data_IF_771167339474
#
_entry.id   IF_771167339474
#
_cell.length_a   1.000
_cell.length_b   1.000
_cell.length_c   1.000
_cell.angle_alpha   90.00
_cell.angle_beta   90.00
_cell.angle_gamma   90.00
#
_symmetry.space_group_name_H-M   'P 1'
#
loop_
_entity.id
_entity.type
_entity.pdbx_description
1 polymer ?
#
# COMPACT_ATOMS: atom_id res chain seq x y z
N UNK A 1 33.74 -4.97 0.81
CA UNK A 1 33.44 -3.54 0.90
C UNK A 1 31.87 -3.35 1.13
N UNK A 2 31.05 -4.79 0.34
CA UNK A 2 29.45 -5.24 0.93
C UNK A 2 29.38 -4.90 2.28
N UNK A 3 30.24 -5.56 2.95
CA UNK A 3 30.22 -5.80 4.95
C UNK A 3 29.68 -4.43 5.31
N UNK A 4 30.49 -3.71 4.63
CA UNK A 4 30.93 -1.95 5.23
C UNK A 4 30.30 -1.18 5.35
N UNK A 5 29.25 -1.24 3.75
CA UNK A 5 28.29 -0.45 3.51
C UNK A 5 26.88 -0.89 4.13
N UNK A 6 26.63 -2.24 4.29
CA UNK A 6 25.49 -2.95 5.25
C UNK A 6 25.73 -2.37 6.31
N UNK A 7 27.01 -1.87 7.06
CA UNK A 7 26.82 -2.17 8.80
C UNK A 7 26.86 -0.56 8.37
N UNK A 8 27.08 0.52 7.76
CA UNK A 8 27.07 1.68 7.82
C UNK A 8 25.89 2.39 7.66
N UNK A 9 24.76 1.09 6.67
CA UNK A 9 23.81 1.43 6.66
C UNK A 9 22.56 1.37 7.89
N UNK A 10 23.02 -0.11 8.34
CA UNK A 10 22.38 -0.53 10.30
C UNK A 10 22.70 0.50 10.79
N UNK A 11 24.05 1.21 11.01
CA UNK A 11 24.32 2.14 11.50
C UNK A 11 23.92 3.36 11.29
N UNK A 12 23.51 3.85 10.64
CA UNK A 12 22.77 5.24 10.34
C UNK A 12 21.13 4.85 10.86
N UNK A 13 20.34 3.67 10.50
CA UNK A 13 18.93 3.42 11.03
C UNK A 13 19.13 3.90 12.37
N UNK A 14 20.40 2.55 13.44
CA UNK A 14 20.01 2.85 14.76
C UNK A 14 20.27 4.22 15.34
N UNK A 15 21.12 4.91 14.64
CA UNK A 15 21.74 6.24 14.94
C UNK A 15 20.84 7.23 14.93
N UNK A 16 19.37 6.84 14.02
CA UNK A 16 18.44 8.09 13.91
C UNK A 16 17.28 7.92 14.81
N UNK A 17 17.47 6.34 15.68
CA UNK A 17 16.65 6.31 16.16
C UNK A 17 16.91 6.47 17.66
N UNK A 18 17.49 7.28 18.36
CA UNK A 18 18.08 7.36 20.00
C UNK A 18 17.78 8.82 19.87
N UNK A 19 17.35 9.96 19.49
CA UNK A 19 16.79 11.20 19.67
C UNK A 19 15.49 11.29 19.76
N UNK A 20 15.08 11.67 20.48
CA UNK A 20 13.37 12.38 20.79
C UNK A 20 12.41 11.75 21.28
N UNK A 21 12.39 11.87 22.57
CA UNK A 21 11.02 11.21 23.38
C UNK A 21 10.12 12.78 23.01
N UNK A 22 9.63 13.26 22.45
CA UNK A 22 8.31 14.35 22.22
C UNK A 22 7.14 13.93 22.17
N UNK A 23 6.01 14.92 22.92
CA UNK A 23 4.50 14.10 23.38
C UNK A 23 4.14 14.68 21.85
N UNK A 24 3.25 13.78 21.77
CA UNK A 24 1.97 13.37 20.65
C UNK A 24 0.76 14.47 20.65
N UNK A 25 0.99 15.40 20.37
CA UNK A 25 -0.61 15.93 19.86
C UNK A 25 -0.92 16.10 18.29
N UNK A 26 -1.24 15.27 17.90
CA UNK A 26 -2.41 15.41 16.76
C UNK A 26 -4.20 15.74 17.29
N UNK A 27 -4.65 16.46 16.94
CA UNK A 27 -6.17 16.60 17.59
C UNK A 27 -6.85 14.85 17.46
N UNK A 28 -7.66 14.38 18.36
CA UNK A 28 -7.65 13.29 18.46
C UNK A 28 -8.73 12.61 17.81
N UNK A 29 -8.27 13.29 16.66
CA UNK A 29 -9.65 12.28 15.46
C UNK A 29 -9.00 10.85 15.11
N UNK A 30 -9.30 9.92 16.11
CA UNK A 30 -8.79 8.38 15.13
C UNK A 30 -8.72 8.31 14.20
N UNK A 31 -9.42 9.09 13.21
CA UNK A 31 -10.04 8.38 11.90
C UNK A 31 -8.40 8.83 11.16
N UNK A 32 -8.49 10.38 11.00
CA UNK A 32 -7.15 10.68 10.53
C UNK A 32 -5.67 10.68 10.97
N UNK A 33 -5.37 10.33 11.95
CA UNK A 33 -4.68 9.74 12.95
C UNK A 33 -4.63 8.24 12.32
N UNK A 34 -5.49 7.04 12.20
CA UNK A 34 -5.15 5.64 11.41
C UNK A 34 -5.07 6.12 9.76
N UNK A 35 -5.60 6.99 9.23
CA UNK A 35 -5.00 7.38 7.63
C UNK A 35 -3.69 7.28 7.73
N UNK A 36 -3.45 8.52 8.16
CA UNK A 36 -2.08 9.30 8.00
C UNK A 36 -0.66 7.95 8.86
N UNK A 37 -1.47 7.41 9.90
CA UNK A 37 -0.40 6.27 10.22
C UNK A 37 0.24 4.96 9.82
N UNK A 38 -0.66 4.77 8.99
CA UNK A 38 -0.51 3.55 8.19
C UNK A 38 0.66 3.51 7.19
N UNK A 39 1.13 2.44 7.54
CA UNK A 39 2.49 2.07 6.97
C UNK A 39 2.23 2.44 4.85
N UNK A 40 3.39 2.63 4.44
CA UNK A 40 3.40 2.60 3.13
C UNK A 40 3.37 1.31 2.61
N UNK A 41 2.37 0.52 1.85
CA UNK A 41 1.89 -0.40 0.80
C UNK A 41 1.61 -0.46 -0.47
N UNK A 42 2.86 -0.97 -1.11
CA UNK A 42 2.82 -0.97 -2.42
C UNK A 42 1.17 -1.50 -2.70
N UNK A 43 0.96 -1.00 -4.14
CA UNK A 43 -0.62 -1.44 -4.65
C UNK A 43 -0.33 -2.39 -5.46
N UNK A 44 -0.17 -3.81 -5.36
CA UNK A 44 0.07 -5.16 -6.45
C UNK A 44 -1.03 -5.43 -6.50
N UNK A 45 -1.72 -5.30 -7.69
CA UNK A 45 -3.32 -5.97 -7.84
C UNK A 45 -2.54 -7.30 -8.10
N UNK A 46 -1.93 -8.18 -8.23
CA UNK A 46 -1.87 -9.23 -8.02
C UNK A 46 -1.71 -10.18 -6.52
N UNK A 47 -1.09 -9.70 -5.62
CA UNK A 47 -1.77 -10.03 -4.43
C UNK A 47 -3.21 -9.14 -4.12
N UNK A 48 -3.24 -8.01 -4.13
CA UNK A 48 -5.29 -8.08 -3.82
C UNK A 48 -5.71 -9.00 -4.31
N UNK A 49 -5.79 -9.42 -5.88
CA UNK A 49 -6.63 -10.51 -6.36
C UNK A 49 -6.33 -11.86 -5.97
N UNK A 50 -5.42 -12.30 -4.97
CA UNK A 50 -5.17 -13.08 -4.23
C UNK A 50 -6.01 -13.24 -2.59
N UNK A 51 -6.72 -12.38 -2.35
CA UNK A 51 -7.29 -11.75 -1.03
C UNK A 51 -6.24 -11.34 -0.55
N UNK A 52 -5.18 -10.76 -0.60
CA UNK A 52 -4.06 -10.57 -0.05
C UNK A 52 -2.75 -11.02 0.48
N UNK A 53 -2.67 -12.14 0.26
CA UNK A 53 -2.02 -13.52 0.53
C UNK A 53 -0.58 -13.72 -0.57
N UNK A 54 0.39 -13.48 0.16
CA UNK A 54 0.91 -13.80 -0.75
C UNK A 54 2.71 -13.40 -0.62
N UNK A 55 2.63 -13.46 1.10
CA UNK A 55 4.17 -13.33 1.41
C UNK A 55 5.16 -15.15 1.49
N UNK A 56 4.41 -15.89 1.10
CA UNK A 56 4.97 -17.10 1.04
C UNK A 56 4.95 -17.42 -0.60
N UNK A 57 4.39 -16.84 -1.53
CA UNK A 57 4.58 -17.03 -3.17
C UNK A 57 6.00 -16.82 -3.31
N UNK A 58 6.81 -17.36 -4.02
CA UNK A 58 8.11 -17.29 -4.71
C UNK A 58 7.98 -16.32 -5.79
N UNK A 59 8.66 -16.10 -6.24
CA UNK A 59 8.83 -15.23 -7.86
C UNK A 59 8.11 -14.54 -7.83
N UNK A 60 8.39 -13.27 -6.23
CA UNK A 60 7.54 -11.97 -6.58
C UNK A 60 7.85 -10.91 -7.17
N UNK A 61 7.37 -10.52 -8.35
CA UNK A 61 7.82 -9.20 -8.57
C UNK A 61 7.81 -7.79 -7.35
N UNK A 62 7.01 -8.11 -6.75
CA UNK A 62 7.12 -7.42 -5.18
C UNK A 62 7.77 -7.61 -4.15
N UNK A 63 8.40 -8.64 -4.36
CA UNK A 63 9.22 -8.88 -3.28
C UNK A 63 9.70 -7.67 -2.18
N UNK A 64 10.70 -6.78 -2.86
CA UNK A 64 10.79 -6.06 -1.90
C UNK A 64 10.02 -5.35 -0.81
N UNK A 65 8.74 -5.31 -1.00
CA UNK A 65 7.26 -4.78 0.00
C UNK A 65 6.61 -5.97 0.30
N UNK A 66 6.62 -6.99 -0.19
CA UNK A 66 5.78 -8.03 -0.25
C UNK A 66 6.55 -8.79 1.04
N UNK A 67 7.76 -9.52 0.77
CA UNK A 67 8.61 -10.16 1.91
C UNK A 67 10.03 -10.61 0.86
N UNK A 68 10.67 -9.45 1.94
CA UNK A 68 12.12 -9.47 1.19
C UNK A 68 13.11 -10.48 1.61
N UNK A 69 13.14 -11.96 2.18
CA UNK A 69 13.23 -13.10 1.61
C UNK A 69 13.30 -13.59 0.57
N UNK A 70 12.43 -12.95 0.01
CA UNK A 70 12.10 -13.48 -1.69
C UNK A 70 13.35 -13.23 -2.96
N UNK A 71 13.92 -12.25 -2.19
CA UNK A 71 14.76 -11.50 -3.15
C UNK A 71 16.01 -13.00 -2.81
N UNK A 72 16.10 -13.43 -1.76
CA UNK A 72 17.12 -14.60 -2.08
C UNK A 72 17.55 -15.59 -3.53
N UNK A 73 16.19 -15.79 -3.81
CA UNK A 73 16.87 -15.99 -5.06
C UNK A 73 17.16 -15.19 -5.96
N UNK A 74 18.25 -15.78 -7.01
CA UNK A 74 18.84 -15.14 -8.39
C UNK A 74 17.66 -14.82 -9.02
N UNK A 75 18.14 -13.29 -10.01
CA UNK A 75 17.32 -12.87 -11.01
C UNK A 75 17.64 -11.74 -11.40
N UNK A 76 17.26 -11.07 -12.54
CA UNK A 76 17.55 -9.95 -13.00
C UNK A 76 15.82 -9.57 -13.66
N UNK A 77 15.36 -8.38 -12.72
CA UNK A 77 14.06 -8.03 -12.59
C UNK A 77 13.84 -6.55 -13.12
N UNK A 78 13.54 -6.26 -13.92
CA UNK A 78 13.17 -4.75 -14.68
C UNK A 78 11.42 -4.12 -14.48
N UNK A 79 11.83 -3.15 -13.54
CA UNK A 79 10.00 -2.74 -13.42
C UNK A 79 9.94 -1.27 -13.53
N UNK A 80 9.64 -1.15 -14.50
CA UNK A 80 10.02 0.65 -15.69
C UNK A 80 9.27 0.75 -16.52
N UNK A 81 8.36 1.54 -16.58
CA UNK A 81 7.20 2.25 -15.11
C UNK A 81 6.37 0.85 -14.59
N UNK A 82 6.30 1.60 -13.22
CA UNK A 82 4.76 0.80 -12.70
C UNK A 82 3.69 1.78 -12.21
N UNK A 83 2.43 1.41 -12.65
CA UNK A 83 1.87 2.45 -12.44
C UNK A 83 0.73 2.13 -12.07
N UNK A 84 -0.17 2.12 -10.64
CA UNK A 84 -1.45 1.36 -10.38
C UNK A 84 -2.25 2.80 -10.20
N UNK A 85 -3.68 2.04 -10.67
CA UNK A 85 -4.70 3.34 -10.03
C UNK A 85 -6.10 2.23 -9.20
N UNK A 86 -6.20 2.52 -8.04
CA UNK A 86 -7.30 1.90 -7.32
C UNK A 86 -8.54 3.27 -7.03
N UNK A 87 -9.82 2.55 -6.91
CA UNK A 87 -10.92 3.33 -6.69
C UNK A 87 -11.18 2.71 -5.91
N UNK A 88 -11.56 2.91 -4.51
CA UNK A 88 -12.98 2.55 -3.21
C UNK A 88 -14.28 3.07 -3.96
N UNK A 89 -14.98 1.86 -3.01
CA UNK A 89 -16.26 2.10 -3.17
C UNK A 89 -16.99 1.63 -4.16
N UNK A 90 -16.59 1.47 -4.99
CA UNK A 90 -16.75 1.25 -6.75
C UNK A 90 -17.93 0.83 -7.15
N UNK A 91 -19.25 0.17 -5.92
CA UNK A 91 -20.33 -0.45 -6.16
C UNK A 91 -21.27 1.09 -6.16
N UNK A 92 -20.87 1.80 -5.11
CA UNK A 92 -21.73 3.08 -4.79
C UNK A 92 -21.65 4.41 -5.63
N UNK A 93 -20.36 4.27 -6.51
CA UNK A 93 -20.00 5.03 -7.45
C UNK A 93 -20.64 5.14 -8.80
N UNK A 94 -21.08 3.42 -8.80
CA UNK A 94 -21.67 2.82 -10.37
C UNK A 94 -23.07 3.21 -9.92
N UNK A 95 -23.67 2.94 -8.59
CA UNK A 95 -25.13 3.14 -8.27
C UNK A 95 -25.41 4.94 -8.38
N UNK A 96 -24.58 5.97 -8.08
CA UNK A 96 -24.62 7.25 -8.23
C UNK A 96 -25.18 7.64 -9.95
N UNK A 97 -24.92 6.65 -10.77
CA UNK A 97 -24.47 6.86 -12.07
C UNK A 97 -23.94 7.70 -12.79
N UNK A 98 -22.88 8.40 -12.40
CA UNK A 98 -21.70 9.16 -12.26
C UNK A 98 -21.27 8.41 -13.63
N UNK A 99 -20.79 7.20 -13.90
CA UNK A 99 -20.29 6.67 -15.47
C UNK A 99 -21.12 7.18 -16.50
N UNK A 100 -22.21 6.76 -15.66
CA UNK A 100 -23.67 6.91 -17.01
C UNK A 100 -24.06 8.12 -17.64
N UNK A 101 -24.24 8.75 -16.76
CA UNK A 101 -24.32 10.48 -16.80
C UNK A 101 -23.12 11.14 -16.82
N UNK A 102 -22.31 11.18 -17.65
CA UNK A 102 -21.14 11.34 -17.41
C UNK A 102 -21.30 12.73 -18.25
N UNK A 103 -21.55 12.68 -19.68
CA UNK A 103 -21.94 13.53 -20.80
C UNK A 103 -22.64 14.39 -20.15
N UNK A 104 -23.80 14.43 -19.19
CA UNK A 104 -24.78 15.18 -19.08
C UNK A 104 -24.45 15.82 -17.65
N UNK A 105 -23.55 15.72 -17.10
CA UNK A 105 -23.11 16.11 -15.80
C UNK A 105 -21.96 17.25 -16.02
N UNK A 106 -21.17 16.68 -17.13
CA UNK A 106 -19.82 17.64 -17.65
C UNK A 106 -20.29 19.75 -17.83
N UNK A 107 -21.82 19.66 -18.53
CA UNK A 107 -22.13 20.81 -18.73
C UNK A 107 -22.88 21.35 -17.52
N UNK A 108 -23.19 20.84 -16.64
CA UNK A 108 -24.54 21.15 -15.74
C UNK A 108 -23.32 21.34 -14.14
N UNK A 109 -23.04 22.32 -13.66
CA UNK A 109 -22.12 22.36 -12.00
C UNK A 109 -23.18 22.10 -11.22
N UNK A 110 -24.05 22.43 -10.78
CA UNK A 110 -24.72 22.19 -10.18
C UNK A 110 -25.02 20.29 -9.87
N UNK A 111 -25.41 19.32 -10.76
CA UNK A 111 -24.75 18.56 -10.93
C UNK A 111 -23.91 17.50 -11.05
N UNK A 112 -22.84 18.24 -10.98
CA UNK A 112 -21.64 17.82 -10.69
C UNK A 112 -21.11 17.85 -9.45
N UNK A 113 -21.66 19.29 -8.74
CA UNK A 113 -22.13 19.65 -7.64
C UNK A 113 -22.37 18.80 -6.32
N UNK A 114 -23.66 18.08 -6.49
CA UNK A 114 -24.42 17.25 -6.26
C UNK A 114 -23.88 15.83 -5.96
N UNK A 115 -22.99 15.74 -7.30
CA UNK A 115 -22.45 14.11 -7.68
C UNK A 115 -21.73 13.89 -6.56
N UNK A 116 -20.08 15.05 -6.48
CA UNK A 116 -19.21 15.08 -5.41
C UNK A 116 -19.62 14.74 -4.33
N UNK A 117 -20.54 16.00 -3.71
CA UNK A 117 -21.17 15.27 -2.37
C UNK A 117 -21.38 14.87 -2.26
N UNK A 118 -22.79 13.58 -3.00
CA UNK A 118 -22.94 12.43 -2.86
C UNK A 118 -22.14 11.51 -2.49
N UNK A 119 -20.49 11.48 -3.67
CA UNK A 119 -19.76 10.28 -3.29
C UNK A 119 -18.90 10.63 -1.96
N UNK A 120 -18.22 11.89 -1.95
CA UNK A 120 -17.60 12.02 -0.85
C UNK A 120 -18.63 11.46 0.74
N UNK A 121 -19.65 12.26 0.76
CA UNK A 121 -20.81 11.92 1.83
C UNK A 121 -21.17 10.14 2.02
N UNK A 122 -21.14 9.47 0.71
CA UNK A 122 -21.17 8.13 1.04
C UNK A 122 -19.89 7.59 1.31
N UNK A 123 -18.61 8.00 0.87
CA UNK A 123 -17.63 7.44 1.35
C UNK A 123 -17.22 7.54 2.78
N UNK A 124 -17.80 8.35 3.46
CA UNK A 124 -17.25 8.11 4.97
C UNK A 124 -15.93 8.47 5.27
N UNK A 125 -15.49 8.19 6.41
CA UNK A 125 -14.00 8.51 6.95
C UNK A 125 -13.28 7.20 6.12
N UNK A 126 -13.06 7.40 4.97
CA UNK A 126 -12.78 6.66 4.14
C UNK A 126 -11.61 6.99 3.07
N UNK A 127 -10.61 6.15 2.64
CA UNK A 127 -10.19 6.27 1.10
C UNK A 127 -10.91 6.21 -0.22
N UNK A 128 -10.98 7.37 -1.06
CA UNK A 128 -11.82 7.63 -2.49
C UNK A 128 -10.86 6.73 -3.63
N UNK A 129 -9.73 7.21 -3.36
CA UNK A 129 -8.97 6.76 -4.45
C UNK A 129 -7.05 6.52 -3.87
N UNK A 130 -6.15 5.85 -4.52
CA UNK A 130 -4.89 5.49 -4.40
C UNK A 130 -4.23 5.12 -5.91
N UNK A 131 -3.73 6.20 -5.98
CA UNK A 131 -2.91 6.30 -7.07
C UNK A 131 -1.31 5.89 -7.04
N UNK A 132 -0.44 4.72 -7.04
CA UNK A 132 0.48 4.11 -7.23
C UNK A 132 1.40 4.41 -8.28
N UNK A 133 2.62 5.24 -8.52
CA UNK A 133 3.80 5.14 -9.84
C UNK A 133 5.19 4.84 -9.47
N UNK A 134 5.66 3.94 -9.63
CA UNK A 134 6.86 4.27 -9.51
C UNK A 134 7.80 3.08 -10.66
N UNK A 135 9.42 3.03 -10.11
CA UNK A 135 10.28 1.91 -11.08
C UNK A 135 11.26 1.24 -9.82
N UNK A 136 11.20 0.52 -10.43
CA UNK A 136 12.74 -0.75 -9.29
C UNK A 136 13.32 -1.61 -9.86
N UNK A 137 14.04 -1.92 -9.77
CA UNK A 137 14.72 -3.37 -10.03
C UNK A 137 15.32 -4.50 -9.22
N UNK A 138 15.58 -5.90 -9.57
CA UNK A 138 16.45 -6.37 -8.77
C UNK A 138 17.78 -7.05 -9.41
N UNK A 139 18.71 -6.83 -8.89
CA UNK A 139 19.69 -7.48 -9.61
C UNK A 139 20.50 -8.38 -8.56
N UNK A 140 20.18 -9.57 -9.19
CA UNK A 140 20.64 -10.73 -8.46
C UNK A 140 20.23 -11.03 -7.09
N UNK A 141 20.42 -10.24 -6.05
CA UNK A 141 19.99 -10.59 -4.22
C UNK A 141 19.82 -9.40 -4.46
N UNK A 142 19.78 -8.07 -4.91
CA UNK A 142 19.56 -6.69 -4.57
C UNK A 142 18.55 -6.23 -4.98
N UNK A 143 17.84 -5.28 -4.80
CA UNK A 143 16.39 -4.80 -5.02
C UNK A 143 16.60 -2.97 -4.61
N UNK A 144 16.20 -2.31 -5.21
CA UNK A 144 16.35 -0.88 -5.31
C UNK A 144 14.92 -0.45 -6.01
N UNK A 145 14.10 0.08 -5.77
CA UNK A 145 12.88 1.03 -6.04
C UNK A 145 13.01 2.44 -5.52
N UNK A 146 11.88 3.05 -6.44
CA UNK A 146 11.33 4.46 -6.34
C UNK A 146 10.45 4.83 -6.51
N UNK A 147 9.19 4.78 -5.40
CA UNK A 147 7.45 4.76 -5.57
C UNK A 147 6.81 6.06 -5.17
N UNK A 148 6.14 6.55 -5.78
CA UNK A 148 5.36 7.47 -5.37
C UNK A 148 4.16 7.10 -5.29
N UNK A 149 3.01 7.21 -4.10
CA UNK A 149 1.70 6.98 -3.67
C UNK A 149 0.92 8.33 -3.72
N UNK A 150 -0.27 8.45 -4.17
CA UNK A 150 -0.99 9.58 -3.74
C UNK A 150 -2.14 8.86 -3.47
N UNK A 151 -2.83 9.25 -2.20
CA UNK A 151 -3.83 8.63 -1.02
C UNK A 151 -5.03 10.04 -1.33
N UNK A 152 -6.16 9.82 -1.64
CA UNK A 152 -7.32 10.34 -1.14
C UNK A 152 -8.20 9.93 -0.78
N UNK A 153 -8.32 10.72 0.69
CA UNK A 153 -9.21 10.04 2.05
C UNK A 153 -10.03 10.95 2.45
N UNK A 154 -11.10 10.66 2.50
CA UNK A 154 -12.25 11.60 3.21
C UNK A 154 -12.88 11.54 4.42
N UNK A 155 -12.87 12.62 5.02
CA UNK A 155 -13.05 12.70 6.56
C UNK A 155 -15.12 13.34 7.10
N UNK A 156 -15.23 12.64 7.65
CA UNK A 156 -16.65 12.70 7.84
C UNK A 156 -16.69 12.87 9.57
N UNK A 157 -16.71 14.06 10.02
CA UNK A 157 -16.39 13.75 11.43
C UNK A 157 -18.15 14.13 12.07
N UNK A 158 -19.00 14.21 11.16
CA UNK A 158 -20.61 13.98 11.61
C UNK A 158 -21.07 13.78 10.47
N UNK A 159 -22.63 13.33 10.71
CA UNK A 159 -23.29 12.96 9.64
C UNK A 159 -24.14 14.12 8.69
N UNK A 160 -23.25 15.21 8.86
CA UNK A 160 -23.88 16.39 8.40
C UNK A 160 -23.13 16.30 7.04
N UNK A 161 -23.30 16.91 5.91
CA UNK A 161 -23.00 16.68 4.55
C UNK A 161 -21.83 18.31 4.59
N UNK A 162 -21.85 19.29 5.49
CA UNK A 162 -21.18 20.69 5.51
C UNK A 162 -20.03 20.00 6.18
N UNK A 163 -19.84 18.98 7.00
CA UNK A 163 -18.63 18.57 7.84
C UNK A 163 -17.35 17.58 6.77
N UNK A 164 -18.20 17.56 5.52
CA UNK A 164 -17.28 16.51 4.89
C UNK A 164 -15.81 17.25 4.33
N UNK A 165 -14.88 16.47 4.91
CA UNK A 165 -13.76 17.35 4.50
C UNK A 165 -12.29 16.18 3.82
N UNK A 166 -11.56 16.40 2.81
CA UNK A 166 -10.90 15.48 2.18
C UNK A 166 -9.18 15.36 2.57
N UNK A 167 -8.50 14.57 3.14
CA UNK A 167 -7.35 14.55 3.35
C UNK A 167 -6.11 13.93 1.97
N UNK A 168 -5.98 14.67 1.11
CA UNK A 168 -5.36 14.38 -0.14
C UNK A 168 -3.59 14.01 0.87
N UNK A 169 -2.87 12.54 0.71
CA UNK A 169 -1.73 12.45 1.22
C UNK A 169 -1.16 11.67 -0.08
N UNK A 170 0.36 11.90 0.05
CA UNK A 170 1.64 12.21 -1.15
C UNK A 170 2.65 11.24 -0.36
N UNK A 171 3.17 9.99 -0.33
CA UNK A 171 3.89 9.24 -0.05
C UNK A 171 5.28 9.12 -1.07
N UNK A 172 6.36 9.54 -1.10
CA UNK A 172 7.70 8.82 -1.84
C UNK A 172 8.46 8.20 -1.19
N UNK A 173 8.84 7.17 -1.68
CA UNK A 173 9.29 6.08 -0.90
C UNK A 173 10.49 5.21 -1.72
N UNK A 174 11.75 5.50 -1.33
CA UNK A 174 12.74 4.96 -1.70
C UNK A 174 13.36 3.86 -1.00
N UNK A 175 13.38 2.60 -1.56
CA UNK A 175 13.40 1.27 -1.17
C UNK A 175 14.82 0.68 -1.34
N UNK A 176 15.31 -0.08 -0.42
CA UNK A 176 16.55 -0.98 -0.63
C UNK A 176 16.40 -2.37 0.08
N UNK A 177 16.80 -3.48 -0.67
CA UNK A 177 16.74 -4.57 -0.24
C UNK A 177 17.53 -5.75 -0.64
N UNK A 178 18.00 -6.84 0.45
CA UNK A 178 18.84 -7.84 0.13
C UNK A 178 18.23 -8.61 0.66
N UNK A 179 18.39 -9.85 -0.36
CA UNK A 179 18.02 -11.18 0.04
C UNK A 179 19.37 -12.63 0.28
N UNK A 180 19.10 -13.31 1.52
CA UNK A 180 20.20 -14.37 0.99
C UNK A 180 19.95 -15.99 0.95
N UNK A 181 19.71 -17.02 0.03
CA UNK A 181 19.73 -18.33 0.54
C UNK A 181 20.45 -19.13 0.58
N UNK A 182 20.37 -19.49 2.07
CA UNK A 182 21.25 -20.65 2.77
C UNK A 182 20.90 -22.20 2.16
N UNK A 183 21.82 -22.91 1.87
CA UNK A 183 21.55 -24.49 1.92
C UNK A 183 21.27 -24.43 0.70
N UNK A 184 21.46 -24.18 -0.63
CA UNK A 184 21.13 -23.85 -2.17
C UNK A 184 20.87 -25.31 -2.91
N UNK A 185 21.99 -25.79 -2.16
CA UNK A 185 22.09 -27.45 -2.82
C UNK A 185 21.18 -28.58 -2.18
N UNK A 186 21.07 -28.27 -0.70
CA UNK A 186 19.75 -29.08 -0.13
C UNK A 186 18.41 -29.18 -0.43
N UNK A 187 17.40 -30.30 -0.45
CA UNK A 187 16.24 -30.34 -0.68
C UNK A 187 15.39 -29.08 0.49
N UNK A 188 15.64 -28.64 1.78
CA UNK A 188 15.59 -28.27 2.29
C UNK A 188 16.12 -26.59 2.08
N UNK A 189 15.92 -25.46 2.22
CA UNK A 189 16.56 -23.90 2.20
C UNK A 189 16.02 -23.22 2.62
N UNK A 190 16.66 -22.29 3.24
CA UNK A 190 16.39 -21.01 3.98
C UNK A 190 16.40 -19.78 3.83
N UNK A 191 15.77 -18.97 3.17
CA UNK A 191 16.07 -17.57 3.09
C UNK A 191 16.10 -16.88 3.90
N UNK A 192 17.00 -15.58 4.51
CA UNK A 192 16.58 -14.17 4.88
C UNK A 192 16.80 -13.31 3.91
N UNK A 193 16.26 -12.01 3.85
CA UNK A 193 15.91 -10.59 3.92
C UNK A 193 15.43 -9.59 4.78
N UNK A 194 16.09 -8.54 4.02
CA UNK A 194 16.02 -7.28 4.80
C UNK A 194 15.80 -6.45 3.78
N UNK A 195 14.67 -5.05 4.30
CA UNK A 195 14.47 -4.42 3.46
C UNK A 195 14.34 -3.19 4.27
N UNK A 196 14.89 -1.44 3.95
CA UNK A 196 15.03 -0.43 4.50
C UNK A 196 14.50 0.37 3.06
N UNK A 197 13.50 1.32 3.79
CA UNK A 197 13.03 2.32 3.01
C UNK A 197 12.82 3.87 3.58
N UNK A 198 13.21 4.52 2.95
CA UNK A 198 12.94 6.19 3.07
C UNK A 198 12.07 6.62 2.89
N UNK A 199 10.39 7.01 3.53
CA UNK A 199 8.93 7.22 3.14
C UNK A 199 9.24 8.58 3.87
N UNK A 200 8.98 9.56 3.02
CA UNK A 200 8.85 10.92 2.78
C UNK A 200 7.48 11.02 2.52
N UNK A 201 6.50 11.41 4.00
CA UNK A 201 4.94 12.01 3.56
C UNK A 201 4.69 12.94 3.62
N UNK A 202 3.95 13.32 3.18
CA UNK A 202 3.02 14.96 3.09
C UNK A 202 1.45 14.54 2.90
N UNK A 203 0.94 15.06 4.05
CA UNK A 203 -0.77 15.71 4.10
C UNK A 203 -1.22 16.75 4.49
N UNK A 204 -2.03 17.19 3.74
CA UNK A 204 -3.11 18.01 3.98
C UNK A 204 -3.98 17.27 5.19
N UNK A 205 -3.91 18.63 6.21
CA UNK A 205 -4.63 18.03 7.44
C UNK A 205 -6.76 17.89 6.94
N UNK A 206 -6.69 19.17 6.26
CA UNK A 206 -8.19 18.86 6.40
C UNK A 206 -8.21 19.98 5.08
N UNK A 207 -8.90 19.55 3.72
CA UNK A 207 -9.78 20.74 2.76
C UNK A 207 -11.02 20.23 2.38
N UNK A 208 -11.92 21.42 3.20
CA UNK A 208 -13.12 21.74 3.44
C UNK A 208 -13.82 21.18 2.03
N UNK A 209 -14.94 20.62 1.68
CA UNK A 209 -15.87 20.58 0.48
C UNK A 209 -15.84 21.93 0.06
N UNK A 210 -16.27 22.92 0.37
CA UNK A 210 -16.15 24.47 0.04
C UNK A 210 -15.34 24.79 -0.54
N UNK A 211 -13.62 24.45 -0.37
CA UNK A 211 -12.48 24.65 -0.75
C UNK A 211 -12.54 23.49 -2.23
N UNK A 212 -12.60 22.44 -2.25
CA UNK A 212 -12.95 21.73 -3.37
C UNK A 212 -13.87 22.11 -4.33
N UNK A 213 -15.08 22.65 -3.84
CA UNK A 213 -16.22 23.06 -4.91
C UNK A 213 -15.90 24.09 -5.87
N UNK A 214 -14.68 25.38 -5.12
CA UNK A 214 -14.25 26.79 -5.69
C UNK A 214 -13.12 26.06 -6.67
N UNK A 215 -12.51 24.69 -6.60
CA UNK A 215 -12.08 23.87 -7.33
C UNK A 215 -12.57 23.74 -8.87
N UNK A 216 -13.65 23.31 -8.92
CA UNK A 216 -14.80 22.84 -9.99
C UNK A 216 -14.66 24.49 -10.75
N UNK A 217 -14.98 25.30 -10.18
CA UNK A 217 -15.11 26.58 -10.45
C UNK A 217 -14.00 27.84 -11.22
N UNK A 218 -13.09 27.79 -10.18
CA UNK A 218 -11.84 28.34 -10.44
C UNK A 218 -10.95 27.09 -10.30
N UNK A 219 -9.69 26.28 -10.72
CA UNK A 219 -9.23 25.14 -10.82
C UNK A 219 -7.75 26.09 -10.00
N UNK A 220 -7.42 27.34 -10.91
CA UNK A 220 -6.10 28.29 -10.55
C UNK A 220 -6.35 28.95 -8.77
N UNK A 221 -7.10 29.21 -8.04
CA UNK A 221 -7.55 29.99 -7.04
C UNK A 221 -7.63 28.73 -6.11
N UNK A 222 -8.18 27.22 -6.59
CA UNK A 222 -8.24 25.61 -5.72
C UNK A 222 -6.82 25.43 -5.08
N UNK A 223 -6.26 25.44 -6.94
CA UNK A 223 -4.15 25.22 -6.38
C UNK A 223 -3.58 26.71 -5.37
N UNK A 224 -3.63 27.72 -6.27
CA UNK A 224 -3.42 29.28 -4.69
C UNK A 224 -3.53 28.66 -3.49
N UNK A 225 -5.26 28.02 -2.83
CA UNK A 225 -5.47 28.29 -2.04
C UNK A 225 -4.31 27.05 -1.09
N UNK A 226 -4.54 25.76 -1.78
CA UNK A 226 -4.04 24.40 -1.61
C UNK A 226 -2.42 25.03 -0.87
N UNK A 227 -1.94 25.97 -1.91
CA UNK A 227 -0.37 26.36 -1.91
C UNK A 227 -0.27 27.05 -0.44
N UNK A 228 -1.36 28.40 -0.55
CA UNK A 228 -0.74 29.43 0.33
C UNK A 228 -1.64 29.51 1.50
N UNK A 229 -2.85 28.70 1.94
CA UNK A 229 -3.62 29.28 2.91
C UNK A 229 -4.27 27.72 3.78
N UNK A 230 -3.97 26.45 2.99
CA UNK A 230 -3.94 25.23 3.53
C UNK A 230 -2.89 24.96 4.54
N UNK A 231 -2.96 24.16 6.06
CA UNK A 231 -1.98 23.74 6.77
C UNK A 231 -1.82 22.58 6.13
N UNK A 232 -0.24 22.02 6.22
CA UNK A 232 0.64 21.00 5.76
C UNK A 232 1.27 20.49 6.76
N UNK A 233 1.05 18.83 6.79
CA UNK A 233 2.44 18.01 7.30
C UNK A 233 3.26 17.23 6.55
N UNK A 234 4.46 17.50 6.95
CA UNK A 234 5.40 17.10 6.10
C UNK A 234 6.65 16.13 7.47
N UNK A 235 6.83 14.71 6.58
CA UNK A 235 7.39 13.85 7.64
C UNK A 235 8.30 13.07 7.20
N UNK A 236 9.56 12.05 7.55
CA UNK A 236 9.54 10.82 7.25
C UNK A 236 9.66 9.74 8.50
N UNK A 237 9.85 8.46 7.75
CA UNK A 237 10.50 7.62 8.52
C UNK A 237 11.11 6.69 7.38
N UNK A 238 11.84 6.37 8.51
CA UNK A 238 12.97 5.11 8.54
C UNK A 238 12.01 3.51 8.21
N UNK A 239 11.47 3.16 7.90
CA UNK A 239 11.05 1.71 8.57
C UNK A 239 11.92 0.85 7.66
N UNK A 240 12.16 -0.46 8.65
CA UNK A 240 12.78 -1.63 7.91
C UNK A 240 11.51 -2.78 8.40
N UNK A 241 11.96 -3.95 7.58
CA UNK A 241 11.31 -5.22 6.92
C UNK A 241 12.57 -5.99 7.25
N UNK A 242 11.71 -7.24 8.06
CA UNK A 242 12.36 -8.57 8.29
C UNK A 242 11.91 -9.62 7.51
N UNK A 243 12.82 -10.35 6.28
CA UNK A 243 11.80 -11.15 6.24
C UNK A 243 12.31 -13.27 6.15
N UNK A 244 12.13 -14.09 6.34
CA UNK A 244 12.37 -15.51 6.40
C UNK A 244 11.95 -16.36 5.58
N UNK A 245 11.71 -17.50 4.94
CA UNK A 245 11.53 -18.03 3.97
C UNK A 245 11.83 -19.49 4.44
N UNK A 246 11.61 -20.50 4.93
CA UNK A 246 11.55 -21.94 4.80
C UNK A 246 11.30 -23.15 3.49
N UNK A 247 11.81 -23.05 2.50
CA UNK A 247 11.56 -23.61 1.43
C UNK A 247 11.85 -25.28 1.71
N UNK A 248 10.82 -26.39 1.37
CA UNK A 248 10.64 -27.72 1.40
C UNK A 248 10.62 -28.65 0.31
N UNK A 249 10.75 -29.40 -0.06
CA UNK A 249 10.15 -30.33 -1.33
C UNK A 249 8.74 -30.65 -0.95
N UNK A 250 8.34 -30.64 -2.21
CA UNK A 250 6.73 -30.63 -2.81
C UNK A 250 6.38 -29.34 -3.44
N UNK A 251 6.99 -28.04 -3.33
CA UNK A 251 6.92 -26.65 -3.58
C UNK A 251 6.48 -26.03 -2.35
N UNK A 252 6.44 -26.77 -0.99
CA UNK A 252 6.04 -25.81 0.36
C UNK A 252 7.06 -24.70 0.58
N UNK A 253 6.40 -23.92 0.91
CA UNK A 253 7.13 -22.64 1.51
C UNK A 253 6.37 -22.43 2.44
N UNK A 254 7.25 -21.82 3.89
CA UNK A 254 6.86 -21.11 5.18
C UNK A 254 7.39 -19.87 5.26
N UNK A 255 6.52 -18.84 5.60
CA UNK A 255 7.19 -17.69 5.92
C UNK A 255 6.72 -16.73 6.59
N UNK A 256 7.60 -15.60 7.20
CA UNK A 256 7.21 -14.57 8.05
C UNK A 256 7.85 -13.79 7.50
N UNK A 257 7.38 -11.83 7.92
CA UNK A 257 7.59 -10.65 7.67
C UNK A 257 7.38 -10.12 9.15
N UNK A 258 8.33 -10.01 9.71
CA UNK A 258 8.41 -8.69 10.15
C UNK A 258 8.58 -7.45 9.70
N UNK A 259 7.48 -6.48 9.89
CA UNK A 259 7.20 -5.43 9.13
C UNK A 259 7.16 -4.35 10.01
N UNK A 260 8.05 -2.72 9.64
CA UNK A 260 7.65 -1.55 10.19
C UNK A 260 8.52 -1.56 11.47
N UNK A 261 9.28 -2.13 11.53
CA UNK A 261 10.58 -1.67 12.50
C UNK A 261 11.21 -0.39 12.15
N UNK A 262 11.16 0.70 13.45
CA UNK A 262 11.74 1.61 13.06
C UNK A 262 10.67 2.70 12.30
N UNK A 263 9.28 2.48 11.86
CA UNK A 263 8.40 2.99 11.41
C UNK A 263 8.19 4.15 11.63
N UNK A 264 7.94 4.33 12.95
CA UNK A 264 7.36 5.88 13.34
C UNK A 264 7.64 7.12 13.17
N UNK A 265 6.37 8.05 12.52
CA UNK A 265 7.32 9.22 11.27
C UNK A 265 7.43 10.14 12.26
N UNK A 266 8.32 10.76 11.57
CA UNK A 266 8.54 12.65 12.43
C UNK A 266 8.12 13.25 11.39
N UNK A 267 7.38 14.32 11.50
CA UNK A 267 6.53 15.48 10.85
C UNK A 267 6.70 16.69 11.52
N UNK A 268 6.36 17.58 10.86
CA UNK A 268 6.44 19.00 10.99
C UNK A 268 5.15 19.67 10.06
N UNK A 269 4.78 20.57 10.81
CA UNK A 269 3.50 21.22 10.48
C UNK A 269 3.69 22.40 10.26
N UNK A 270 3.19 22.94 9.04
CA UNK A 270 3.56 24.37 8.30
C UNK A 270 2.22 24.94 8.50
N UNK A 271 1.83 26.43 8.26
CA UNK A 271 1.10 27.29 8.12
C UNK A 271 -0.03 26.97 6.45
N UNK A 272 1.40 25.94 6.02
CA UNK A 272 1.03 26.12 4.24
C UNK A 272 2.10 25.48 3.74
N UNK A 273 2.15 25.14 2.22
CA UNK A 273 3.03 24.71 1.25
C UNK A 273 4.02 25.69 1.07
N UNK A 274 3.70 26.91 0.83
CA UNK A 274 4.39 27.96 0.54
C UNK A 274 5.60 28.26 1.65
N UNK A 275 5.04 28.07 3.08
CA UNK A 275 5.53 28.40 4.47
C UNK A 275 6.89 27.08 4.50
N UNK A 276 6.42 25.76 4.27
CA UNK A 276 7.21 24.98 3.78
C UNK A 276 8.48 24.72 3.14
N UNK A 277 8.30 25.22 2.06
CA UNK A 277 9.44 25.98 1.14
C UNK A 277 10.13 27.24 1.13
N UNK A 278 9.78 27.98 2.27
CA UNK A 278 10.79 29.76 2.51
C UNK A 278 11.52 29.53 3.34
N UNK A 279 11.30 28.15 4.49
CA UNK A 279 12.11 28.31 5.15
C UNK A 279 11.39 27.79 6.64
N UNK A 280 12.37 27.10 7.59
CA UNK A 280 11.75 26.26 9.28
C UNK A 280 11.23 27.23 9.99
N UNK A 281 11.22 28.81 9.83
CA UNK A 281 10.92 29.82 10.60
C UNK A 281 9.48 30.28 10.68
N UNK A 282 8.74 29.54 9.83
CA UNK A 282 7.31 29.29 9.45
C UNK A 282 6.33 27.73 9.82
N UNK A 283 7.30 27.49 10.86
CA UNK A 283 6.87 25.97 11.01
C UNK A 283 6.33 26.05 12.82
N UNK A 284 5.12 25.80 12.61
CA UNK A 284 3.74 25.79 13.97
C UNK A 284 3.85 25.17 14.72
N UNK A 285 4.75 23.53 14.12
CA UNK A 285 4.62 22.43 15.43
C UNK A 285 6.22 21.86 14.41
N UNK A 286 7.03 21.46 15.72
CA UNK A 286 8.21 20.35 14.73
C UNK A 286 8.56 19.09 16.02
N UNK A 287 8.70 17.92 15.07
CA UNK A 287 9.05 16.91 15.82
C UNK A 287 7.85 16.17 16.26
N UNK A 288 6.75 16.15 15.69
CA UNK A 288 5.47 15.59 16.10
C UNK A 288 5.90 14.23 15.59
N UNK A 289 6.11 12.95 16.39
CA UNK A 289 5.97 11.74 16.00
C UNK A 289 4.74 10.97 15.93
N UNK A 290 4.66 10.25 14.99
CA UNK A 290 3.50 9.73 15.10
C UNK A 290 3.90 8.35 14.89
N UNK A 291 3.06 7.11 15.97
CA UNK A 291 3.43 5.92 15.85
C UNK A 291 2.70 5.14 14.50
N UNK A 292 3.89 4.27 13.65
CA UNK A 292 3.11 3.41 13.23
C UNK A 292 3.77 1.88 13.16
N UNK A 293 2.33 0.92 13.52
CA UNK A 293 2.92 -0.17 14.52
C UNK A 293 3.38 -1.16 13.51
N UNK A 294 4.43 -1.61 14.64
CA UNK A 294 5.32 -2.87 13.75
C UNK A 294 4.72 -3.77 13.42
N UNK A 295 4.48 -5.03 12.80
CA UNK A 295 3.69 -5.71 12.81
C UNK A 295 4.16 -7.48 12.13
N UNK A 296 3.72 -8.30 12.42
CA UNK A 296 4.21 -9.81 11.98
C UNK A 296 3.25 -10.41 11.33
N UNK A 297 3.47 -10.88 10.16
CA UNK A 297 2.78 -11.72 9.16
C UNK A 297 3.57 -13.17 8.86
N UNK A 298 2.71 -14.46 9.11
CA UNK A 298 2.87 -15.32 8.90
C UNK A 298 2.54 -15.99 7.96
N UNK A 299 2.99 -16.56 7.07
CA UNK A 299 2.45 -17.65 5.57
C UNK A 299 2.69 -18.50 5.01
N UNK A 300 1.67 -19.28 4.93
CA UNK A 300 1.98 -20.39 3.87
C UNK A 300 1.71 -20.69 2.64
N UNK A 301 2.46 -20.76 1.56
CA UNK A 301 2.94 -21.50 0.42
C UNK A 301 2.70 -22.86 -0.58
N UNK A 302 2.23 -22.90 -1.39
CA UNK A 302 2.35 -24.03 -2.05
C UNK A 302 2.37 -24.08 -3.53
N UNK A 303 3.12 -24.80 -4.11
CA UNK A 303 3.39 -24.39 -5.72
C UNK A 303 3.23 -26.10 -6.62
N UNK A 304 2.40 -26.57 -6.05
CA UNK A 304 2.12 -28.20 -6.93
C UNK A 304 2.62 -27.90 -8.40
N UNK A 305 2.99 -29.00 -8.60
CA UNK A 305 3.24 -29.43 -10.02
C UNK A 305 2.66 -30.16 -10.75
N UNK A 306 2.01 -29.93 -11.51
CA UNK A 306 0.87 -30.53 -12.79
C UNK A 306 1.55 -31.10 -13.83
N UNK A 307 2.34 -30.53 -14.21
CA UNK A 307 3.19 -30.75 -15.32
C UNK A 307 2.31 -31.06 -16.44
N UNK A 308 1.71 -29.70 -16.66
CA UNK A 308 0.73 -29.52 -17.83
C UNK A 308 1.64 -28.41 -18.25
N UNK A 309 1.45 -28.30 -20.15
CA UNK A 309 2.57 -27.48 -20.83
C UNK A 309 1.04 -26.76 -20.74
N UNK A 310 -0.38 -26.26 -20.82
CA UNK A 310 -0.98 -25.49 -20.95
C UNK A 310 -1.19 -24.32 -19.81
N UNK A 311 -0.80 -25.00 -18.63
CA UNK A 311 -1.39 -24.47 -16.99
C UNK A 311 -0.14 -24.59 -16.61
N UNK A 312 0.58 -23.61 -16.09
CA UNK A 312 1.90 -23.54 -15.68
C UNK A 312 1.29 -23.87 -13.70
N UNK A 313 2.12 -24.21 -12.94
CA UNK A 313 2.15 -24.66 -11.68
C UNK A 313 1.17 -23.83 -11.03
N UNK A 314 0.01 -23.96 -10.21
CA UNK A 314 -0.56 -22.83 -9.74
C UNK A 314 0.26 -22.41 -8.22
N UNK A 315 0.04 -21.21 -7.74
CA UNK A 315 0.43 -20.90 -6.62
C UNK A 315 -0.77 -20.59 -5.39
N UNK A 316 -0.96 -21.24 -4.30
CA UNK A 316 -1.81 -21.10 -3.47
C UNK A 316 -1.11 -20.65 -2.09
N UNK A 317 -1.30 -19.37 -1.37
CA UNK A 317 -0.81 -18.51 -0.48
C UNK A 317 -2.14 -18.99 0.38
N UNK A 318 -1.78 -18.96 1.76
CA UNK A 318 -2.49 -18.51 2.67
C UNK A 318 -1.45 -17.52 3.81
N UNK A 319 -1.91 -16.60 4.84
CA UNK A 319 -1.05 -15.79 4.93
C UNK A 319 -1.65 -15.25 6.37
N UNK A 320 -1.48 -15.02 7.38
CA UNK A 320 -1.76 -14.37 8.83
C UNK A 320 -1.21 -12.73 9.15
N UNK A 321 -1.77 -12.42 9.26
CA UNK A 321 -1.27 -10.61 8.53
C UNK A 321 -1.64 -10.22 10.31
N UNK A 322 -0.62 -9.15 10.66
CA UNK A 322 -0.67 -8.68 11.92
C UNK A 322 -1.04 -9.62 13.09
N UNK A 323 0.14 -10.40 13.32
CA UNK A 323 -0.24 -11.54 14.14
C UNK A 323 -0.28 -11.09 15.58
N UNK A 324 0.70 -9.67 16.12
CA UNK A 324 0.88 -9.18 16.90
C UNK A 324 0.04 -8.37 17.59
N UNK A 325 -1.00 -7.28 16.68
CA UNK A 325 -2.14 -6.99 16.80
C UNK A 325 -3.42 -7.67 17.06
N UNK A 326 -3.31 -8.78 16.55
CA UNK A 326 -4.44 -10.11 16.68
C UNK A 326 -4.39 -10.56 18.29
N UNK A 327 -3.21 -10.75 18.79
CA UNK A 327 -2.85 -11.66 20.25
C UNK A 327 -2.83 -10.28 20.91
N UNK A 328 -2.90 -9.06 20.90
CA UNK A 328 -3.01 -8.06 21.90
C UNK A 328 -4.41 -7.65 21.73
N UNK A 329 -5.45 -8.07 21.20
CA UNK A 329 -6.72 -7.78 21.07
C UNK A 329 -8.14 -9.04 20.71
N UNK A 330 -7.20 -10.51 20.74
CA UNK A 330 -7.55 -11.17 20.64
C UNK A 330 -9.01 -11.51 20.94
N UNK A 331 -9.80 -11.80 19.82
CA UNK A 331 -11.28 -12.13 20.15
C UNK A 331 -11.38 -13.44 18.33
N UNK A 332 -12.32 -14.47 18.44
CA UNK A 332 -12.28 -15.02 17.79
C UNK A 332 -13.78 -14.34 16.55
N UNK A 333 -13.63 -13.17 16.96
CA UNK A 333 -14.74 -12.51 15.33
C UNK A 333 -13.58 -12.01 14.52
N UNK A 334 -12.08 -11.34 15.14
CA UNK A 334 -11.04 -11.23 14.76
C UNK A 334 -10.26 -12.23 13.89
N UNK A 335 -10.20 -13.24 13.95
CA UNK A 335 -9.37 -14.23 13.31
C UNK A 335 -9.60 -14.01 11.59
N UNK A 336 -11.00 -13.89 11.05
CA UNK A 336 -10.86 -13.79 9.24
C UNK A 336 -10.59 -12.01 9.28
N UNK A 337 -10.59 -11.33 10.00
CA UNK A 337 -9.84 -9.91 9.76
C UNK A 337 -8.64 -10.24 9.37
N UNK A 338 -7.80 -10.92 10.15
CA UNK A 338 -6.10 -11.38 9.80
C UNK A 338 -6.26 -12.29 9.16
N UNK A 339 -6.66 -12.95 8.59
CA UNK A 339 -6.84 -14.09 7.30
C UNK A 339 -6.85 -13.91 6.26
N UNK A 340 -5.73 -13.44 5.34
CA UNK A 340 -6.12 -14.11 3.51
C UNK A 340 -5.53 -15.09 2.99
N UNK A 341 -6.31 -15.40 1.86
CA UNK A 341 -6.05 -16.71 1.50
C UNK A 341 -6.20 -16.40 -0.16
N UNK A 342 -5.54 -17.26 -0.92
CA UNK A 342 -5.37 -16.95 -2.70
C UNK A 342 -4.87 -18.04 -3.29
N UNK A 343 -5.69 -18.11 -4.60
CA UNK A 343 -5.05 -18.75 -5.71
C UNK A 343 -4.43 -18.25 -7.12
N UNK A 344 -3.58 -18.42 -7.84
CA UNK A 344 -3.20 -17.75 -8.78
C UNK A 344 -3.17 -19.32 -9.84
N UNK A 345 -3.41 -18.98 -11.11
CA UNK A 345 -3.59 -19.64 -12.00
C UNK A 345 -3.03 -19.15 -13.64
N UNK A 346 -1.79 -19.35 -13.90
CA UNK A 346 -1.58 -19.12 -15.39
C UNK A 346 -1.45 -19.91 -16.51
N UNK A 347 -2.40 -19.38 -17.44
CA UNK A 347 -2.81 -20.17 -18.97
C UNK A 347 -2.12 -19.78 -19.66
N UNK A 348 -1.42 -20.71 -20.43
CA UNK A 348 -0.46 -20.76 -21.78
C UNK A 348 0.57 -19.26 -21.75
N UNK A 349 0.84 -19.09 -20.56
CA UNK A 349 2.16 -18.05 -19.77
C UNK A 349 1.32 -17.12 -20.64
N UNK A 350 0.17 -16.43 -20.73
CA UNK A 350 -0.68 -15.14 -21.10
C UNK A 350 -1.04 -14.81 -19.98
N UNK A 351 -2.47 -15.36 -19.94
CA UNK A 351 -3.59 -15.19 -18.99
C UNK A 351 -2.89 -15.84 -17.43
N UNK A 352 -3.28 -14.79 -16.52
CA UNK A 352 -3.55 -14.99 -15.37
C UNK A 352 -4.49 -14.68 -14.76
N UNK A 353 -5.27 -15.77 -14.02
CA UNK A 353 -6.63 -15.70 -13.05
C UNK A 353 -6.35 -16.31 -11.72
N UNK A 354 -6.94 -15.36 -10.87
CA UNK A 354 -6.53 -15.08 -9.31
C UNK A 354 -7.94 -14.96 -8.81
N UNK A 355 -7.92 -15.64 -7.75
CA UNK A 355 -8.86 -15.63 -6.58
C UNK A 355 -8.35 -15.70 -5.20
N UNK A 356 -9.27 -15.12 -4.76
CA UNK A 356 -8.88 -15.09 -3.10
C UNK A 356 -9.98 -14.96 -1.97
N UNK A 357 -9.49 -15.15 -0.50
CA UNK A 357 -10.58 -14.48 0.57
C UNK A 357 -9.80 -13.74 1.35
N UNK A 358 -10.30 -12.24 1.20
CA UNK A 358 -9.36 -11.04 1.58
C UNK A 358 -10.00 -10.72 2.71
N UNK A 359 -9.64 -10.55 4.38
CA UNK A 359 -10.66 -10.62 5.48
C UNK A 359 -12.11 -11.52 5.79
N UNK A 360 -12.09 -12.63 5.10
CA UNK A 360 -13.21 -13.00 4.92
C UNK A 360 -14.40 -12.65 3.59
N UNK A 361 -13.82 -11.69 2.81
CA UNK A 361 -14.27 -11.10 1.48
C UNK A 361 -13.93 -12.10 0.24
N UNK A 362 -14.20 -11.57 -0.74
CA UNK A 362 -13.80 -12.45 -2.03
C UNK A 362 -12.83 -11.61 -2.56
N UNK A 363 -12.07 -11.91 -3.47
CA UNK A 363 -11.04 -11.30 -4.02
C UNK A 363 -11.31 -11.92 -5.49
N UNK A 364 -11.18 -11.40 -6.81
CA UNK A 364 -10.96 -11.86 -8.00
C UNK A 364 -9.93 -10.83 -8.68
N UNK A 365 -9.66 -11.29 -9.67
CA UNK A 365 -8.66 -10.61 -10.51
C UNK A 365 -8.34 -11.66 -11.97
N UNK A 366 -7.52 -10.53 -12.80
CA UNK A 366 -7.60 -11.38 -14.37
C UNK A 366 -6.09 -10.26 -14.63
N UNK A 367 -4.95 -11.17 -15.04
CA UNK A 367 -3.90 -10.73 -15.35
C UNK A 367 -3.81 -10.79 -16.71
N UNK A 368 -2.80 -9.99 -17.27
CA UNK A 368 -2.45 -10.68 -19.29
C UNK A 368 -0.89 -9.63 -19.13
N UNK A 369 -0.34 -11.31 -19.61
CA UNK A 369 1.14 -10.86 -19.80
C UNK A 369 1.58 -10.93 -20.96
N UNK A 370 1.79 -9.71 -21.79
CA UNK A 370 2.36 -9.51 -23.11
C UNK A 370 3.67 -9.58 -23.30
N UNK A 371 4.22 -10.89 -24.17
CA UNK A 371 5.26 -11.30 -24.36
C UNK A 371 6.24 -10.69 -23.49
N UNK A 372 5.76 -11.48 -21.75
CA UNK A 372 7.26 -11.11 -21.07
C UNK A 372 7.47 -10.02 -20.85
N UNK A 373 6.71 -8.81 -21.46
CA UNK A 373 7.04 -7.38 -21.06
C UNK A 373 6.29 -6.21 -20.57
N UNK A 374 4.87 -6.21 -21.29
CA UNK A 374 3.59 -5.79 -20.68
C UNK A 374 2.80 -6.22 -19.84
N UNK A 375 2.99 -6.17 -18.55
CA UNK A 375 1.61 -6.70 -17.71
C UNK A 375 0.15 -6.16 -17.43
N UNK A 376 -0.91 -6.15 -17.90
CA UNK A 376 -1.92 -5.57 -17.59
C UNK A 376 -2.68 -6.13 -16.79
N UNK A 377 -2.83 -5.91 -15.19
CA UNK A 377 -3.42 -6.44 -14.16
C UNK A 377 -4.82 -5.24 -13.63
N UNK A 378 -6.05 -6.22 -13.47
CA UNK A 378 -7.23 -6.02 -12.66
C UNK A 378 -7.33 -6.32 -11.35
N UNK A 379 -8.08 -5.96 -10.39
CA UNK A 379 -8.27 -6.49 -9.33
C UNK A 379 -9.60 -5.89 -8.66
N UNK A 380 -10.45 -7.15 -8.38
CA UNK A 380 -11.34 -6.37 -7.50
C UNK A 380 -11.91 -6.93 -6.24
N UNK A 381 -11.58 -6.26 -5.08
CA UNK A 381 -11.53 -7.04 -3.77
C UNK A 381 -12.36 -5.97 -2.83
N UNK A 382 -12.65 -6.46 -1.43
CA UNK A 382 -13.29 -5.55 -0.69
C UNK A 382 -12.07 -5.94 0.81
N UNK A 383 -11.91 -4.81 1.43
CA UNK A 383 -11.28 -4.48 2.55
C UNK A 383 -12.50 -4.35 3.74
N UNK A 384 -11.52 -4.84 4.89
CA UNK A 384 -12.33 -4.45 6.19
C UNK A 384 -11.86 -3.52 7.00
N UNK A 385 -12.59 -2.45 7.32
CA UNK A 385 -11.49 -1.20 7.84
C UNK A 385 -11.96 -1.36 9.24
N UNK A 386 -12.98 -1.77 9.76
CA UNK A 386 -13.37 -2.21 11.10
C UNK A 386 -12.68 -2.79 11.74
N UNK A 387 -13.20 -3.28 13.23
CA UNK A 387 -12.27 -4.45 14.15
C UNK A 387 -12.85 -5.81 13.55
N UNK A 388 -14.21 -5.89 13.39
CA UNK A 388 -14.75 -7.36 13.26
C UNK A 388 -15.21 -7.23 11.61
N UNK A 389 -15.41 -8.12 11.21
CA UNK A 389 -15.96 -8.32 9.67
C UNK A 389 -17.59 -7.96 9.75
N UNK A 390 -18.25 -6.88 8.75
CA UNK A 390 -19.26 -6.30 8.55
C UNK A 390 -18.99 -4.95 9.49
N UNK A 391 -18.35 -4.91 9.83
CA UNK A 391 -18.41 -2.91 10.96
C UNK A 391 -18.20 -2.26 9.66
N UNK A 392 -17.06 -2.09 8.62
CA UNK A 392 -16.72 -1.42 7.87
C UNK A 392 -16.38 -1.94 6.45
N UNK A 393 -16.87 -2.85 5.54
CA UNK A 393 -16.38 -3.51 4.57
C UNK A 393 -16.71 -2.15 3.24
N UNK A 394 -15.27 -2.05 2.30
CA UNK A 394 -15.10 -1.44 1.60
C UNK A 394 -14.95 -2.23 0.15
N UNK A 395 -15.17 -2.32 -0.95
CA UNK A 395 -14.73 -2.73 -2.17
C UNK A 395 -13.90 -1.99 -2.95
N UNK A 396 -13.26 -1.99 -3.74
CA UNK A 396 -12.22 -1.36 -4.75
C UNK A 396 -11.63 -2.63 -5.66
N UNK A 397 -11.65 -1.38 -6.80
CA UNK A 397 -11.26 -1.82 -8.37
C UNK A 397 -9.78 -1.19 -8.44
N UNK A 398 -8.93 -2.44 -8.34
CA UNK A 398 -7.55 -2.30 -9.08
C UNK A 398 -6.91 -2.12 -10.27
N UNK A 399 -6.60 -1.36 -10.62
CA UNK A 399 -5.78 -1.36 -12.30
C UNK A 399 -4.31 -1.18 -12.74
N UNK A 400 -3.66 -2.00 -12.33
CA UNK A 400 -1.65 -1.91 -12.88
C UNK A 400 -1.44 -2.03 -14.30
N UNK A 401 -0.74 -1.56 -14.57
CA UNK A 401 0.30 -1.69 -15.85
C UNK A 401 2.16 -1.67 -15.11
N UNK A 402 2.47 -2.33 -15.74
CA UNK A 402 3.85 -2.16 -15.59
C UNK A 402 4.35 -2.58 -16.74
N UNK A 403 5.52 -1.82 -17.06
CA UNK A 403 6.39 -2.53 -18.59
C UNK A 403 7.66 -3.38 -16.96
N UNK A 404 7.70 -5.07 -17.62
CA UNK A 404 8.34 -5.77 -16.83
C UNK A 404 9.10 -6.63 -17.53
N UNK A 405 10.49 -6.65 -17.52
CA UNK A 405 11.41 -7.74 -17.68
C UNK A 405 12.25 -8.47 -16.52
N UNK A 406 12.02 -9.54 -16.92
CA UNK A 406 12.71 -10.78 -16.03
C UNK A 406 13.57 -11.36 -17.09
N UNK A 407 15.10 -11.99 -16.17
CA UNK A 407 15.72 -12.91 -16.72
C UNK A 407 16.30 -13.75 -15.62
#
# INVERSE_FOLDING_TARGET
>A
MVKKVLIAILVMAISMSSIFAVNSMLPSDDVTYNMVTNRYSKTSARILSMGGAGIAVRSNQDALYVNPASLGEKGLVWNVPNVAVTLYNTRDLIATGIVDNYKNIKDDMGKYTDALINILGKAGNNKIATMDAGVGAKLGRFAFAVDTQFNLNTYTPSTSVVDIAVVPQIDVVTSLGFGYRFFKNNPVNFDLGIAARLDLRAYYEKVDVSTIMGAVNDSSTFVKSLKETTPIMIGYAVPIDLGANLNVPGGVTFSAVLRNLNGNFSFSQYASLKNANNNAKDTIKNNLKIESPMSLDIGFGWKPKFGLSWLADPNIAIDFVDTIGFFNSASLSNVLVHLRAGIELQLLSVFELRAGLNQGYVSLGLGVNVMNVIHLEASYYRLEFGKNIGDKPIDALTIRANLFWER
#
